data_IF_090598822246
#
_entry.id   IF_090598822246
#
_cell.length_a   1.000
_cell.length_b   1.000
_cell.length_c   1.000
_cell.angle_alpha   90.00
_cell.angle_beta   90.00
_cell.angle_gamma   90.00
#
_symmetry.space_group_name_H-M   'P 1'
#
loop_
_entity.id
_entity.type
_entity.pdbx_description
1 polymer ?
#
# COMPACT_ATOMS: atom_id res chain seq x y z
N UNK A 1 28.79 -38.16 -42.55
CA UNK A 1 27.44 -37.75 -42.16
C UNK A 1 27.64 -35.78 -42.00
N UNK A 2 26.95 -35.79 -42.38
CA UNK A 2 27.04 -33.77 -42.16
C UNK A 2 25.38 -33.81 -42.19
N UNK A 3 24.77 -32.51 -41.46
CA UNK A 3 23.45 -32.41 -41.19
C UNK A 3 23.27 -31.73 -39.74
N UNK A 4 22.54 -31.03 -38.98
CA UNK A 4 22.06 -29.53 -39.44
C UNK A 4 21.81 -29.25 -37.68
N UNK A 5 22.81 -27.69 -37.72
CA UNK A 5 22.10 -26.59 -36.77
C UNK A 5 20.42 -26.53 -37.23
N UNK A 6 19.89 -26.27 -36.05
CA UNK A 6 19.26 -25.16 -36.22
C UNK A 6 18.25 -25.46 -34.91
N UNK A 7 17.49 -24.44 -33.97
CA UNK A 7 16.50 -23.98 -33.51
C UNK A 7 17.01 -23.12 -32.56
N UNK A 8 17.12 -21.95 -33.23
CA UNK A 8 16.69 -19.96 -33.15
C UNK A 8 15.47 -20.06 -31.77
N UNK A 9 15.79 -19.82 -30.60
CA UNK A 9 14.44 -19.76 -30.04
C UNK A 9 14.79 -18.21 -29.14
N UNK A 10 14.52 -17.10 -30.04
CA UNK A 10 14.15 -15.98 -29.71
C UNK A 10 13.52 -15.73 -28.73
N UNK A 11 14.32 -15.34 -27.76
CA UNK A 11 12.89 -15.35 -26.27
C UNK A 11 12.86 -13.71 -25.87
N UNK A 12 11.72 -13.14 -26.66
CA UNK A 12 11.41 -11.84 -26.87
C UNK A 12 10.37 -12.04 -25.64
N UNK A 13 10.80 -11.68 -24.52
CA UNK A 13 9.78 -11.63 -23.35
C UNK A 13 10.02 -9.81 -23.01
N UNK A 14 9.75 -8.43 -22.73
CA UNK A 14 8.87 -7.62 -23.01
C UNK A 14 8.97 -8.05 -21.16
N UNK A 15 10.13 -7.22 -20.15
CA UNK A 15 9.88 -7.25 -18.84
C UNK A 15 9.85 -5.56 -18.57
N UNK A 16 9.49 -5.24 -19.21
CA UNK A 16 9.63 -3.55 -18.57
C UNK A 16 8.57 -3.21 -18.62
N UNK A 17 8.20 -4.06 -17.43
CA UNK A 17 6.31 -3.11 -16.94
C UNK A 17 6.87 -3.64 -15.48
N UNK A 18 7.31 -3.44 -14.44
CA UNK A 18 7.63 -3.53 -13.05
C UNK A 18 8.38 -2.52 -12.28
N UNK A 19 8.24 -0.95 -12.55
CA UNK A 19 8.99 -0.49 -11.30
C UNK A 19 7.75 0.94 -11.05
N UNK A 20 6.22 0.91 -11.15
CA UNK A 20 5.19 2.05 -11.04
C UNK A 20 4.40 1.57 -9.74
N UNK A 21 5.35 0.51 -8.80
CA UNK A 21 4.78 0.28 -6.98
C UNK A 21 5.57 0.90 -5.62
N UNK A 22 7.09 1.75 -6.24
CA UNK A 22 7.94 1.49 -5.08
C UNK A 22 8.31 3.11 -5.01
N UNK A 23 7.60 3.87 -5.66
CA UNK A 23 7.97 5.31 -5.56
C UNK A 23 7.10 6.01 -4.65
N UNK A 24 6.53 5.23 -4.36
CA UNK A 24 5.02 6.06 -2.89
C UNK A 24 5.38 5.77 -1.53
N UNK A 25 6.44 5.00 -1.28
CA UNK A 25 6.90 4.45 -0.38
C UNK A 25 8.38 4.44 0.02
N UNK A 26 9.18 4.99 -0.71
CA UNK A 26 10.53 5.35 -0.47
C UNK A 26 11.10 6.70 0.48
N UNK A 27 10.18 7.47 1.03
CA UNK A 27 10.08 8.68 2.33
C UNK A 27 10.14 7.67 3.29
N UNK A 28 9.24 6.65 3.55
CA UNK A 28 8.74 6.11 5.09
C UNK A 28 9.93 5.14 4.84
N UNK A 29 11.15 5.35 5.51
CA UNK A 29 12.08 4.64 5.81
C UNK A 29 11.75 4.04 7.16
N UNK A 30 11.90 2.60 7.44
CA UNK A 30 11.74 1.70 7.64
C UNK A 30 12.27 1.59 9.23
N UNK A 31 11.16 2.82 9.90
CA UNK A 31 11.44 2.81 11.61
C UNK A 31 10.15 1.81 11.80
N UNK A 32 10.45 0.67 12.56
CA UNK A 32 9.22 -0.02 12.57
C UNK A 32 8.06 0.90 13.39
N UNK A 33 7.14 1.05 13.18
CA UNK A 33 5.89 1.84 13.36
C UNK A 33 5.48 2.49 14.98
N UNK A 34 5.48 3.26 14.78
CA UNK A 34 5.39 3.85 16.63
C UNK A 34 4.18 2.97 17.73
N UNK A 35 3.48 2.45 16.61
CA UNK A 35 2.68 1.46 17.04
C UNK A 35 2.35 0.14 16.18
N UNK A 36 2.84 -1.20 16.35
CA UNK A 36 2.28 -1.87 15.16
C UNK A 36 0.75 -2.60 15.18
N UNK A 37 -0.12 -2.01 16.04
CA UNK A 37 -1.31 -1.76 16.07
C UNK A 37 -2.00 -0.91 15.23
N UNK A 38 -1.42 0.10 14.81
CA UNK A 38 -1.59 1.36 13.98
C UNK A 38 -0.93 0.61 12.85
N UNK A 39 -0.22 0.05 12.48
CA UNK A 39 0.29 -0.19 11.33
C UNK A 39 -0.72 -1.70 10.33
N UNK A 40 -0.81 -2.34 11.26
CA UNK A 40 -1.96 -3.98 11.58
C UNK A 40 -3.01 -3.69 10.69
N UNK A 41 -3.86 -2.63 11.68
CA UNK A 41 -5.38 -1.44 10.88
C UNK A 41 -4.92 -0.85 9.77
N UNK A 42 -4.31 -0.76 8.92
CA UNK A 42 -3.68 0.13 7.72
C UNK A 42 -4.02 -0.89 7.29
N UNK A 43 -3.06 -2.08 6.83
CA UNK A 43 -2.91 -2.98 6.34
C UNK A 43 -4.27 -3.61 6.05
N UNK A 44 -4.79 -3.96 6.74
CA UNK A 44 -6.40 -4.58 7.01
C UNK A 44 -7.34 -3.95 6.07
N UNK A 45 -7.53 -2.67 6.54
CA UNK A 45 -7.84 -1.72 6.19
C UNK A 45 -7.90 -1.50 4.54
N UNK A 46 -6.41 -1.65 3.89
CA UNK A 46 -6.07 -2.06 2.46
C UNK A 46 -6.79 -3.15 1.84
N UNK A 47 -6.72 -4.67 2.53
CA UNK A 47 -7.02 -5.56 2.33
C UNK A 47 -8.47 -5.56 2.29
N UNK A 48 -9.19 -5.21 2.90
CA UNK A 48 -10.81 -4.58 2.96
C UNK A 48 -10.97 -3.97 1.46
N UNK A 49 -10.10 -3.09 1.59
CA UNK A 49 -10.27 -2.10 -0.09
C UNK A 49 -10.38 -3.29 -1.43
N UNK A 50 -9.27 -4.12 -1.57
CA UNK A 50 -8.94 -4.95 -2.47
C UNK A 50 -10.12 -5.82 -2.17
N UNK A 51 -10.71 -6.67 -1.27
CA UNK A 51 -12.00 -7.37 -1.29
C UNK A 51 -13.16 -6.64 -1.86
N UNK A 52 -13.45 -5.65 -1.37
CA UNK A 52 -14.50 -4.80 -1.93
C UNK A 52 -14.53 -4.52 -3.18
N UNK A 53 -12.96 -4.00 -3.85
CA UNK A 53 -12.91 -3.54 -5.26
C UNK A 53 -13.20 -4.92 -6.50
N UNK A 54 -12.93 -6.06 -5.78
CA UNK A 54 -13.14 -7.40 -6.22
C UNK A 54 -14.48 -7.54 -6.21
N UNK A 55 -15.16 -7.84 -5.38
CA UNK A 55 -16.28 -8.09 -5.36
C UNK A 55 -17.47 -7.65 -6.19
N UNK A 56 -17.58 -8.69 -6.97
CA UNK A 56 -18.91 -8.73 -8.90
C UNK A 56 -20.33 -8.71 -8.06
N UNK A 57 -21.50 -7.97 -8.56
CA UNK A 57 -22.53 -8.15 -8.36
C UNK A 57 -23.18 -7.45 -10.13
N UNK A 58 -23.01 -8.84 -10.79
CA UNK A 58 -23.25 -8.53 -12.36
C UNK A 58 -24.80 -9.02 -12.43
N UNK A 59 -25.64 -7.83 -13.61
CA UNK A 59 -26.56 -7.28 -13.86
C UNK A 59 -27.92 -6.30 -12.69
N UNK A 60 -27.12 -5.69 -11.83
CA UNK A 60 -27.82 -5.14 -11.26
C UNK A 60 -27.02 -3.01 -11.08
N UNK A 61 -28.11 -2.42 -11.56
CA UNK A 61 -27.54 -1.03 -11.39
C UNK A 61 -28.35 -0.67 -10.56
N UNK A 62 -27.23 0.48 -9.37
CA UNK A 62 -26.21 0.68 -9.25
C UNK A 62 -25.64 -1.03 -8.60
N UNK A 63 -24.22 -1.23 -9.06
CA UNK A 63 -23.76 -2.74 -8.77
C UNK A 63 -23.75 -2.46 -6.85
N UNK A 64 -24.77 -3.32 -6.04
CA UNK A 64 -24.30 -3.50 -4.65
C UNK A 64 -25.18 -2.36 -4.14
N UNK A 65 -26.00 -1.66 -4.76
CA UNK A 65 -26.53 -0.57 -4.90
C UNK A 65 -25.89 0.62 -4.26
N UNK A 66 -24.63 0.78 -4.44
CA UNK A 66 -23.90 2.25 -4.50
C UNK A 66 -23.15 1.63 -2.99
N UNK A 67 -23.55 1.13 -2.13
CA UNK A 67 -22.70 0.76 -1.03
C UNK A 67 -21.34 0.56 -0.90
N UNK A 68 -21.10 -0.44 -2.20
CA UNK A 68 -19.53 -0.95 -2.15
C UNK A 68 -19.04 0.50 -2.61
N UNK A 69 -19.09 1.14 -2.95
CA UNK A 69 -18.54 2.17 -3.65
C UNK A 69 -18.24 3.17 -2.12
N UNK A 70 -19.11 3.81 -1.48
CA UNK A 70 -19.15 4.38 -0.40
C UNK A 70 -18.25 3.66 0.87
N UNK A 71 -18.46 2.58 0.78
CA UNK A 71 -18.32 1.75 1.63
C UNK A 71 -16.37 1.62 1.85
N UNK A 72 -15.52 2.14 0.20
CA UNK A 72 -14.52 1.77 -0.21
C UNK A 72 -13.98 3.28 0.09
N UNK A 73 -14.87 4.30 0.07
CA UNK A 73 -14.97 5.52 0.47
C UNK A 73 -14.50 5.94 1.90
N UNK A 74 -15.47 5.24 2.88
CA UNK A 74 -15.40 5.57 4.06
C UNK A 74 -13.86 5.21 4.62
N UNK A 75 -13.59 3.93 4.06
CA UNK A 75 -11.91 2.80 4.38
C UNK A 75 -11.16 3.56 4.06
N UNK A 76 -11.12 4.71 2.92
CA UNK A 76 -10.07 5.31 2.44
C UNK A 76 -10.17 6.33 3.23
N UNK A 77 -11.04 6.91 4.02
CA UNK A 77 -10.90 7.61 4.97
C UNK A 77 -10.39 7.96 6.24
N UNK A 78 -10.76 6.72 6.66
CA UNK A 78 -9.98 5.80 7.90
C UNK A 78 -8.66 5.86 8.18
N UNK A 79 -8.29 5.16 6.38
CA UNK A 79 -6.48 5.16 6.73
C UNK A 79 -6.23 6.39 6.41
N UNK A 80 -6.34 7.61 6.38
CA UNK A 80 -5.90 8.90 6.42
C UNK A 80 -5.80 9.40 7.82
N UNK A 81 -6.78 8.98 8.53
CA UNK A 81 -6.78 9.11 10.11
C UNK A 81 -5.95 8.17 10.93
N UNK A 82 -5.75 6.79 10.28
CA UNK A 82 -4.72 6.14 10.99
C UNK A 82 -3.55 6.70 10.34
N UNK A 83 -3.13 7.28 9.34
CA UNK A 83 -1.62 7.26 9.01
C UNK A 83 -1.21 8.98 9.42
N UNK A 84 -2.44 9.74 9.88
CA UNK A 84 -2.12 11.03 10.95
C UNK A 84 -1.53 10.18 12.26
N UNK A 85 -2.41 9.28 12.68
CA UNK A 85 -1.68 9.01 14.29
C UNK A 85 -0.48 8.36 14.11
N UNK A 86 -0.20 7.40 12.86
CA UNK A 86 0.82 7.19 12.97
C UNK A 86 1.91 8.32 13.13
N UNK A 87 1.96 9.22 12.78
CA UNK A 87 2.33 10.26 12.22
C UNK A 87 2.84 11.07 13.74
N UNK A 88 1.91 11.49 14.30
CA UNK A 88 1.83 12.06 15.55
C UNK A 88 2.84 11.10 16.62
N UNK A 89 2.34 9.73 16.61
CA UNK A 89 2.87 9.06 17.22
C UNK A 89 4.91 8.80 17.19
N UNK A 90 4.51 8.84 15.94
CA UNK A 90 6.47 9.33 15.69
C UNK A 90 6.90 10.68 15.90
N UNK A 91 6.15 11.48 15.62
CA UNK A 91 6.44 12.85 16.24
C UNK A 91 6.78 13.01 17.80
N UNK A 92 5.81 12.06 18.94
CA UNK A 92 5.93 12.19 20.07
C UNK A 92 7.10 11.15 20.52
N UNK A 93 7.48 10.02 20.13
CA UNK A 93 8.71 9.30 20.01
C UNK A 93 9.71 9.92 19.87
N UNK A 94 9.96 11.23 19.49
CA UNK A 94 11.85 12.23 19.56
C UNK A 94 11.64 12.36 21.16
N UNK A 95 12.86 11.93 20.78
CA UNK A 95 12.96 12.31 22.59
C UNK A 95 13.20 14.16 23.06
N UNK A 96 13.14 14.37 24.07
CA UNK A 96 13.07 15.75 24.28
C UNK A 96 14.38 16.40 24.52
N UNK A 97 14.50 17.86 24.08
CA UNK A 97 15.99 18.33 23.43
C UNK A 97 16.51 18.21 25.26
N UNK A 98 17.52 18.00 25.51
CA UNK A 98 17.89 17.90 26.79
C UNK A 98 17.72 19.52 27.69
N UNK A 99 17.08 19.58 28.78
CA UNK A 99 16.99 21.09 29.15
C UNK A 99 18.18 21.83 28.92
N UNK A 100 18.16 23.14 28.57
CA UNK A 100 19.61 24.06 28.11
C UNK A 100 19.95 24.33 29.46
N UNK A 101 21.37 24.07 29.88
CA UNK A 101 22.02 24.34 31.21
C UNK A 101 22.08 25.62 30.78
N UNK A 102 21.07 26.95 31.70
CA UNK A 102 21.18 28.11 31.96
C UNK A 102 22.70 28.28 32.65
N UNK A 103 23.59 28.83 31.90
CA UNK A 103 24.65 29.31 32.46
C UNK A 103 24.74 30.35 33.21
#
# INVERSE_FOLDING_TARGET
>A
MLQSNWKKKSLRTLAAGTVLAGAFYAGMAFAAPADPLLAAADLSAEKAIAQLEAAKNEGVKPPFGGHRAKAVWHIKQARKEIAKAIKYAEKERKPKPPPKKKR
#
